data_IF_650669907991
#
_entry.id   IF_650669907991
#
_cell.length_a   1.000
_cell.length_b   1.000
_cell.length_c   1.000
_cell.angle_alpha   90.00
_cell.angle_beta   90.00
_cell.angle_gamma   90.00
#
_symmetry.space_group_name_H-M   'P 1'
#
loop_
_entity.id
_entity.type
_entity.pdbx_description
1 polymer ?
#
# COMPACT_ATOMS: atom_id res chain seq x y z
N UNK A 1 -6.51 -11.32 12.67
CA UNK A 1 -7.42 -10.40 13.65
C UNK A 1 -8.06 -9.24 13.18
N UNK A 2 -8.80 -8.94 12.07
CA UNK A 2 -9.69 -7.73 11.45
C UNK A 2 -9.61 -6.54 12.49
N UNK A 3 -8.70 -5.79 12.27
CA UNK A 3 -8.45 -4.45 13.20
C UNK A 3 -9.33 -3.62 12.27
N UNK A 4 -9.72 -2.53 13.15
CA UNK A 4 -10.67 -1.14 12.74
C UNK A 4 -9.45 -0.35 12.30
N UNK A 5 -9.29 0.42 11.47
CA UNK A 5 -7.66 0.80 10.76
C UNK A 5 -8.92 2.14 9.69
N UNK A 6 -8.12 3.43 9.49
CA UNK A 6 -8.44 4.35 8.87
C UNK A 6 -8.14 4.79 7.16
N UNK A 7 -9.21 4.76 6.05
CA UNK A 7 -8.74 4.82 4.80
C UNK A 7 -8.95 6.34 4.19
N UNK A 8 -8.19 7.08 3.84
CA UNK A 8 -8.48 8.57 3.51
C UNK A 8 -7.37 9.09 3.06
N UNK A 9 -7.22 10.67 3.03
CA UNK A 9 -6.67 11.15 1.75
C UNK A 9 -5.68 11.99 2.66
N UNK A 10 -4.51 12.61 2.14
CA UNK A 10 -3.74 13.21 2.72
C UNK A 10 -3.98 14.88 2.45
N UNK A 11 -3.90 15.43 3.04
CA UNK A 11 -3.75 16.83 3.22
C UNK A 11 -2.53 18.03 3.75
N UNK A 12 -2.65 19.20 3.68
CA UNK A 12 -1.43 19.92 3.88
C UNK A 12 -1.01 19.76 5.04
N UNK A 13 1.19 19.77 5.40
CA UNK A 13 1.08 19.81 6.78
C UNK A 13 1.07 18.50 7.64
N UNK A 14 0.96 17.37 6.96
CA UNK A 14 0.37 16.21 7.29
C UNK A 14 -0.98 15.90 8.39
N UNK A 15 -1.86 16.69 7.82
CA UNK A 15 -3.18 16.51 8.34
C UNK A 15 -3.90 15.39 7.50
N UNK A 16 -4.82 14.75 7.71
CA UNK A 16 -5.67 13.61 6.67
C UNK A 16 -6.99 13.90 7.00
N UNK A 17 -7.71 13.67 5.89
CA UNK A 17 -8.85 13.31 6.37
C UNK A 17 -9.64 11.90 5.76
N UNK A 18 -10.19 11.34 6.88
CA UNK A 18 -10.26 9.40 6.72
C UNK A 18 -11.54 8.85 6.85
N UNK A 19 -11.87 7.93 6.85
CA UNK A 19 -13.01 6.61 7.39
C UNK A 19 -12.82 5.81 8.05
N UNK A 20 -13.78 5.30 8.55
CA UNK A 20 -13.10 3.83 9.20
C UNK A 20 -13.52 2.95 8.28
N UNK A 21 -12.69 1.90 8.94
CA UNK A 21 -13.32 0.45 7.88
C UNK A 21 -12.79 -0.51 9.04
N UNK A 22 -14.71 -0.76 9.85
CA UNK A 22 -14.26 -1.82 10.83
C UNK A 22 -13.49 -2.80 10.66
N UNK A 23 -13.63 -3.90 9.70
CA UNK A 23 -12.64 -4.78 9.77
C UNK A 23 -11.70 -4.19 8.37
N UNK A 24 -10.91 -3.47 8.89
CA UNK A 24 -9.65 -3.27 8.15
C UNK A 24 -8.78 -4.90 8.06
N UNK A 25 -8.26 -4.72 7.44
CA UNK A 25 -6.97 -5.88 6.49
C UNK A 25 -5.47 -5.09 7.58
N UNK A 26 -4.56 -5.80 7.05
CA UNK A 26 -2.90 -5.52 6.94
C UNK A 26 -2.70 -4.83 5.24
N UNK A 27 -1.29 -4.21 5.55
CA UNK A 27 -1.03 -3.90 4.52
C UNK A 27 -0.99 -4.46 3.53
N UNK A 28 -0.65 -5.94 3.31
CA UNK A 28 0.10 -6.63 2.35
C UNK A 28 -1.36 -7.29 1.74
N UNK A 29 -1.92 -7.46 2.47
CA UNK A 29 -3.71 -7.34 1.73
C UNK A 29 -4.85 -6.61 1.05
N UNK A 30 -4.82 -5.23 1.84
CA UNK A 30 -5.27 -4.09 1.82
C UNK A 30 -4.72 -3.14 0.36
N UNK A 31 -2.98 -3.03 0.47
CA UNK A 31 -2.93 -2.50 -0.45
C UNK A 31 -3.43 -2.65 -1.76
N UNK A 32 -3.35 -4.34 -2.39
CA UNK A 32 -3.09 -5.04 -3.56
C UNK A 32 -4.71 -4.46 -4.02
N UNK A 33 -5.36 -5.13 -2.88
CA UNK A 33 -7.04 -4.78 -3.01
C UNK A 33 -7.37 -3.26 -3.54
N UNK A 34 -6.49 -1.88 -3.00
CA UNK A 34 -6.82 -0.72 -3.22
C UNK A 34 -6.34 -0.44 -4.83
N UNK A 35 -5.31 -0.87 -5.37
CA UNK A 35 -4.64 -1.34 -6.67
C UNK A 35 -5.56 -1.70 -7.83
N UNK A 36 -6.63 -2.94 -7.62
CA UNK A 36 -7.01 -3.25 -8.02
C UNK A 36 -8.57 -2.91 -8.08
N UNK A 37 -9.27 -2.34 -6.84
CA UNK A 37 -10.26 -1.32 -6.98
C UNK A 37 -9.95 0.32 -7.87
N UNK A 38 -8.51 0.73 -8.06
CA UNK A 38 -8.38 2.06 -8.13
C UNK A 38 -8.63 1.84 -10.13
N UNK A 39 -8.07 0.75 -10.41
CA UNK A 39 -7.61 0.08 -11.77
C UNK A 39 -8.95 -0.20 -12.21
N UNK A 40 -9.31 -1.12 -11.62
CA UNK A 40 -11.28 -1.81 -12.18
C UNK A 40 -11.86 -1.41 -12.23
N UNK A 41 -12.09 -0.34 -11.04
CA UNK A 41 -13.36 0.36 -10.91
C UNK A 41 -13.07 1.67 -11.01
N UNK A 42 -12.20 2.03 -10.66
CA UNK A 42 -12.09 3.57 -11.06
C UNK A 42 -11.19 4.09 -12.25
N UNK A 43 -10.77 3.18 -13.14
CA UNK A 43 -9.92 3.25 -14.81
C UNK A 43 -8.78 4.49 -14.36
N UNK A 44 -8.07 4.23 -13.09
CA UNK A 44 -6.90 5.11 -12.39
C UNK A 44 -7.12 6.29 -11.90
N UNK A 45 -8.88 7.17 -11.81
CA UNK A 45 -8.36 8.01 -11.44
C UNK A 45 -8.72 8.34 -9.54
N UNK A 46 -7.38 8.24 -9.32
CA UNK A 46 -7.41 8.43 -8.03
C UNK A 46 -8.42 9.27 -7.45
N UNK A 47 -8.53 10.76 -7.99
CA UNK A 47 -9.58 11.58 -7.13
C UNK A 47 -10.92 10.92 -7.02
N UNK A 48 -11.64 9.92 -8.29
CA UNK A 48 -13.07 9.65 -7.92
C UNK A 48 -12.92 8.62 -7.04
N UNK A 49 -11.67 7.49 -7.07
CA UNK A 49 -11.57 6.66 -5.83
C UNK A 49 -11.83 7.07 -4.19
N UNK A 50 -10.63 8.49 -4.47
CA UNK A 50 -10.72 8.93 -2.79
C UNK A 50 -11.96 9.63 -2.34
N UNK A 51 -12.77 10.39 -3.33
CA UNK A 51 -14.00 10.80 -3.34
C UNK A 51 -15.12 9.71 -2.85
N UNK A 52 -15.02 8.59 -3.73
CA UNK A 52 -16.08 7.51 -2.87
C UNK A 52 -15.56 6.64 -2.30
N UNK A 53 -14.26 6.66 -1.67
CA UNK A 53 -13.84 6.25 -0.15
C UNK A 53 -14.44 6.91 0.76
N UNK A 54 -14.49 8.13 0.77
CA UNK A 54 -14.62 9.59 1.68
C UNK A 54 -16.18 9.57 1.69
N UNK A 55 -16.83 8.58 1.03
CA UNK A 55 -18.62 8.46 0.83
C UNK A 55 -19.43 8.50 2.36
N UNK A 56 -18.57 7.25 2.50
CA UNK A 56 -19.11 6.16 3.40
C UNK A 56 -17.76 6.04 4.30
N UNK A 57 -18.27 5.11 6.14
CA UNK A 57 -18.04 4.61 6.86
C UNK A 57 -17.95 3.21 5.84
N UNK A 58 -17.10 2.09 6.22
CA UNK A 58 -16.85 0.69 5.55
C UNK A 58 -16.86 -0.23 6.80
N UNK A 59 -17.40 -1.36 6.26
CA UNK A 59 -17.62 -2.68 7.08
C UNK A 59 -16.41 -3.11 6.62
N UNK A 60 -16.33 -3.37 5.36
CA UNK A 60 -14.84 -3.87 4.42
C UNK A 60 -14.84 -3.46 3.12
N UNK A 61 -13.95 -3.23 2.57
CA UNK A 61 -13.41 -2.93 1.06
C UNK A 61 -13.24 -4.11 0.39
N UNK A 62 -13.52 -4.37 -0.83
CA UNK A 62 -14.03 -5.68 -1.74
C UNK A 62 -14.32 -5.17 -3.74
N UNK A 63 -13.16 -5.98 -4.17
CA UNK A 63 -13.50 -5.65 -5.89
C UNK A 63 -14.86 -5.82 -5.97
N UNK A 64 -15.31 -7.02 -5.55
CA UNK A 64 -16.46 -7.70 -6.20
C UNK A 64 -17.70 -8.35 -4.86
N UNK A 65 -18.03 -6.75 -4.29
CA UNK A 65 -18.81 -7.15 -2.81
C UNK A 65 -19.94 -8.22 -3.55
N UNK A 66 -20.35 -8.86 -2.81
CA UNK A 66 -21.73 -10.01 -2.83
C UNK A 66 -22.74 -9.07 -2.48
N UNK A 67 -23.87 -9.40 -1.83
CA UNK A 67 -24.95 -8.92 -1.36
C UNK A 67 -24.96 -10.06 -0.23
N UNK A 68 -24.83 -9.46 1.25
CA UNK A 68 -24.90 -10.50 2.84
C UNK A 68 -26.17 -10.30 2.70
N UNK A 69 -26.94 -11.34 3.62
CA UNK A 69 -28.72 -11.31 3.63
C UNK A 69 -28.50 -10.40 5.02
N UNK A 70 -27.88 -10.25 5.80
CA UNK A 70 -27.89 -9.63 7.18
C UNK A 70 -27.29 -7.77 6.49
N UNK A 71 -26.45 -7.70 5.84
CA UNK A 71 -26.23 -6.21 5.05
C UNK A 71 -27.60 -5.28 5.40
N UNK A 72 -27.29 -4.06 6.17
CA UNK A 72 -28.59 -3.49 5.74
C UNK A 72 -28.81 -2.87 4.85
N UNK A 73 -27.29 -2.21 4.21
CA UNK A 73 -27.04 -1.57 2.77
C UNK A 73 -26.27 -2.34 1.62
N UNK A 74 -27.19 -1.97 0.46
CA UNK A 74 -26.44 -2.56 -0.68
C UNK A 74 -24.79 -2.43 -0.91
N UNK A 75 -24.18 -3.09 -1.10
CA UNK A 75 -22.80 -3.31 -1.32
C UNK A 75 -22.45 -2.27 -2.35
N UNK A 76 -21.41 -1.22 -2.47
CA UNK A 76 -21.27 -0.04 -3.23
C UNK A 76 -20.48 -0.97 -4.75
N UNK A 77 -20.42 -1.31 -5.75
CA UNK A 77 -19.92 -2.00 -6.65
C UNK A 77 -18.52 -1.46 -7.09
N UNK A 78 -17.73 -2.50 -6.94
CA UNK A 78 -15.98 -1.93 -6.95
C UNK A 78 -15.64 -1.63 -5.60
N UNK A 79 -16.48 -1.46 -5.09
CA UNK A 79 -15.61 -0.66 -3.41
C UNK A 79 -15.54 -1.35 -2.27
N UNK A 80 -17.20 -1.92 -1.77
CA UNK A 80 -17.38 -2.73 -0.72
C UNK A 80 -18.61 -2.51 0.23
N UNK A 81 -18.62 -3.05 1.30
CA UNK A 81 -19.49 -2.61 2.17
C UNK A 81 -19.67 -1.42 2.91
N UNK A 82 -21.09 -0.73 2.59
CA UNK A 82 -20.87 0.68 3.31
C UNK A 82 -21.51 0.39 4.72
N UNK A 83 -21.10 0.70 6.01
CA UNK A 83 -21.18 1.24 7.13
C UNK A 83 -22.48 2.25 7.76
N UNK A 84 -23.02 2.57 8.29
CA UNK A 84 -24.27 3.17 8.85
C UNK A 84 -23.20 4.49 9.63
N UNK A 85 -22.62 4.62 9.46
CA UNK A 85 -21.68 5.31 10.50
C UNK A 85 -21.19 6.45 9.64
N UNK A 86 -21.45 7.87 9.67
CA UNK A 86 -21.13 8.73 8.80
C UNK A 86 -19.91 9.58 9.29
N UNK A 87 -19.14 9.47 10.20
CA UNK A 87 -17.88 10.31 11.23
C UNK A 87 -17.13 10.60 10.14
N UNK A 88 -17.02 11.71 9.51
CA UNK A 88 -15.46 12.15 8.74
C UNK A 88 -14.55 12.03 10.00
N UNK A 89 -13.16 11.53 10.46
CA UNK A 89 -12.41 11.80 11.01
C UNK A 89 -11.17 12.88 10.54
N UNK A 90 -10.95 13.84 10.93
CA UNK A 90 -9.79 15.08 10.81
C UNK A 90 -9.14 14.91 11.60
N UNK A 91 -7.26 14.40 11.43
CA UNK A 91 -6.33 14.40 12.69
C UNK A 91 -5.20 15.24 11.60
N UNK A 92 -3.82 14.69 12.66
CA UNK A 92 -2.63 15.08 12.17
C UNK A 92 -2.14 14.07 12.75
N UNK A 93 -0.89 13.49 11.21
CA UNK A 93 -0.02 12.52 12.06
C UNK A 93 0.88 12.23 12.94
N UNK A 94 0.92 13.74 13.74
CA UNK A 94 1.79 13.83 14.89
C UNK A 94 0.89 13.94 16.23
N UNK A 95 -0.64 13.86 16.30
CA UNK A 95 -1.15 13.55 17.53
C UNK A 95 -1.00 12.69 17.76
N UNK A 96 -1.50 11.91 19.34
CA UNK A 96 -1.69 10.99 20.01
C UNK A 96 -2.34 10.08 19.24
N UNK A 97 -2.47 8.78 19.25
CA UNK A 97 -3.34 7.73 18.90
C UNK A 97 -3.90 7.12 20.05
N UNK A 98 -4.89 8.12 20.44
CA UNK A 98 -5.69 6.75 21.70
C UNK A 98 -7.04 5.55 20.74
N UNK A 99 -6.60 4.49 21.32
CA UNK A 99 -7.77 3.25 21.03
C UNK A 99 -6.90 2.17 20.35
N UNK A 100 -7.87 1.32 19.91
CA UNK A 100 -8.32 0.61 18.98
C UNK A 100 -7.74 0.33 17.89
N UNK A 101 -6.93 1.62 17.37
CA UNK A 101 -6.64 1.96 15.88
C UNK A 101 -5.19 1.11 15.31
N UNK A 102 -4.78 0.19 14.57
CA UNK A 102 -3.83 -0.31 13.99
C UNK A 102 -3.30 0.63 13.05
N UNK A 103 -4.02 0.66 11.93
CA UNK A 103 -3.36 1.11 10.41
C UNK A 103 -4.49 2.45 10.12
N UNK A 104 -3.53 3.18 9.52
CA UNK A 104 -3.87 4.21 8.92
C UNK A 104 -3.40 4.58 7.47
N UNK A 105 -4.56 4.35 6.07
CA UNK A 105 -3.97 4.49 4.73
C UNK A 105 -4.55 5.71 4.17
N UNK A 106 -3.38 6.50 3.64
CA UNK A 106 -3.65 7.62 3.19
C UNK A 106 -3.17 7.58 2.00
N UNK A 107 -4.34 8.10 1.09
CA UNK A 107 -3.89 8.81 -0.56
C UNK A 107 -3.30 10.04 -0.47
N UNK A 108 -2.24 10.01 -1.10
CA UNK A 108 -1.78 11.43 -1.90
C UNK A 108 -2.20 11.39 -3.53
N UNK A 109 -3.40 12.40 -3.32
CA UNK A 109 -3.78 12.98 -4.68
C UNK A 109 -3.02 12.99 -5.88
N UNK A 110 -2.02 13.97 -5.52
CA UNK A 110 -0.96 14.19 -6.25
C UNK A 110 -0.31 13.54 -7.39
N UNK A 111 0.60 12.09 -6.09
CA UNK A 111 1.37 11.36 -6.30
C UNK A 111 0.79 10.47 -6.82
N UNK A 112 -0.23 10.37 -6.49
CA UNK A 112 -0.81 8.44 -6.87
C UNK A 112 -0.44 7.53 -6.04
N UNK A 113 -0.52 7.67 -4.76
CA UNK A 113 0.44 7.34 -3.89
C UNK A 113 -0.49 6.45 -3.10
N UNK A 114 -0.09 5.71 -1.98
CA UNK A 114 -0.90 5.13 -0.92
C UNK A 114 0.60 5.03 0.16
N UNK A 115 0.10 5.92 1.55
CA UNK A 115 1.16 5.97 2.27
C UNK A 115 0.41 5.02 3.47
N UNK A 116 1.07 4.33 4.41
CA UNK A 116 0.61 2.91 5.55
C UNK A 116 1.35 3.89 6.41
N UNK A 117 0.35 4.34 7.53
CA UNK A 117 0.79 4.04 8.99
C UNK A 117 0.64 3.20 10.14
N UNK A 118 1.06 3.25 11.02
CA UNK A 118 1.05 1.99 12.07
C UNK A 118 0.69 3.20 13.21
N UNK A 119 -0.01 2.63 14.34
CA UNK A 119 -0.51 3.61 15.75
C UNK A 119 0.19 2.27 16.53
N UNK A 120 -0.40 1.03 16.98
CA UNK A 120 -0.69 0.36 17.71
C UNK A 120 0.64 0.07 18.82
N UNK A 121 1.99 0.16 18.05
CA UNK A 121 3.75 -0.48 18.59
C UNK A 121 3.82 0.91 19.50
N UNK A 122 3.25 2.22 18.13
CA UNK A 122 4.05 3.67 19.27
C UNK A 122 3.30 4.38 19.82
N UNK A 123 2.04 4.31 20.11
CA UNK A 123 1.14 5.34 20.10
C UNK A 123 0.38 6.58 19.52
N UNK A 124 1.28 6.52 17.91
CA UNK A 124 1.32 8.21 17.17
C UNK A 124 1.30 7.30 15.73
N UNK A 125 1.16 8.02 14.47
CA UNK A 125 1.01 7.41 13.84
C UNK A 125 2.53 8.12 13.20
N UNK A 126 3.28 6.70 12.79
CA UNK A 126 4.38 6.04 12.30
C UNK A 126 4.39 5.83 10.69
N UNK A 127 5.06 6.45 9.78
CA UNK A 127 5.25 5.93 8.39
C UNK A 127 5.68 4.61 8.26
N UNK A 128 4.60 3.58 8.10
CA UNK A 128 4.97 1.82 7.81
C UNK A 128 5.69 1.52 6.70
N UNK A 129 4.70 1.96 5.18
CA UNK A 129 4.89 1.80 4.12
C UNK A 129 4.36 2.64 3.26
N UNK A 130 5.20 2.90 1.97
CA UNK A 130 4.28 3.56 0.84
C UNK A 130 4.49 2.74 -0.72
N UNK A 131 3.02 2.95 -1.48
CA UNK A 131 2.89 2.00 -2.72
C UNK A 131 2.57 3.17 -3.77
N UNK A 132 3.12 3.21 -4.97
CA UNK A 132 2.54 3.78 -5.90
C UNK A 132 1.51 3.06 -6.41
N UNK A 133 0.52 3.34 -6.62
CA UNK A 133 -1.09 3.04 -7.09
C UNK A 133 -0.84 2.21 -8.50
N UNK A 134 -0.15 3.23 -9.26
CA UNK A 134 0.24 2.36 -10.43
C UNK A 134 2.07 1.76 -10.17
N UNK A 135 1.84 0.45 -10.62
CA UNK A 135 3.59 -0.71 -10.31
C UNK A 135 4.39 0.65 -11.13
N UNK A 136 5.60 1.17 -10.88
CA UNK A 136 6.33 2.28 -11.52
C UNK A 136 7.51 1.27 -13.00
N UNK A 137 7.82 1.19 -13.72
CA UNK A 137 8.54 0.70 -14.46
C UNK A 137 10.09 0.76 -13.62
N UNK A 138 10.87 1.45 -12.82
CA UNK A 138 11.14 1.33 -11.93
C UNK A 138 11.35 1.01 -10.74
N UNK A 139 12.11 0.11 -10.28
CA UNK A 139 11.68 -0.36 -8.49
C UNK A 139 12.36 0.13 -7.77
N UNK A 140 12.89 0.99 -7.83
CA UNK A 140 13.16 1.61 -6.74
C UNK A 140 13.16 3.03 -6.80
N UNK A 141 12.72 3.69 -6.00
CA UNK A 141 12.22 5.15 -6.30
C UNK A 141 13.16 6.35 -5.18
N UNK A 142 13.86 7.30 -4.89
CA UNK A 142 14.57 7.81 -3.98
C UNK A 142 13.14 8.85 -3.73
N UNK A 143 12.47 8.71 -2.73
CA UNK A 143 11.72 9.97 -2.40
C UNK A 143 12.66 11.01 -1.78
N UNK A 144 12.04 12.49 -2.35
CA UNK A 144 12.02 13.19 -0.79
C UNK A 144 11.64 13.10 -0.15
N UNK A 145 12.27 13.74 0.77
CA UNK A 145 11.93 14.38 2.45
C UNK A 145 10.71 14.80 2.15
N UNK A 146 9.68 14.17 3.20
CA UNK A 146 8.37 14.43 3.20
C UNK A 146 8.17 15.98 3.99
N UNK A 147 7.07 16.54 3.61
CA UNK A 147 6.84 18.08 3.83
C UNK A 147 7.65 18.58 5.30
N UNK A 148 7.93 17.75 6.26
CA UNK A 148 8.88 18.18 7.38
C UNK A 148 9.56 17.34 7.60
N UNK A 149 10.93 17.46 6.57
CA UNK A 149 12.20 17.63 6.60
C UNK A 149 13.02 16.33 6.97
N UNK A 150 11.94 15.14 6.38
CA UNK A 150 12.94 13.61 6.54
C UNK A 150 14.28 13.56 5.55
N UNK A 151 14.89 12.47 5.82
CA UNK A 151 16.36 12.03 4.82
C UNK A 151 15.27 11.64 3.58
N UNK A 152 16.20 11.68 2.47
CA UNK A 152 15.42 10.80 1.61
C UNK A 152 15.23 9.23 1.85
N UNK A 153 14.65 9.19 1.25
CA UNK A 153 14.02 7.34 1.70
C UNK A 153 14.20 6.49 0.12
N UNK A 154 14.60 5.25 -0.14
CA UNK A 154 14.43 4.66 -1.15
C UNK A 154 12.87 3.88 -0.98
N UNK A 155 12.25 3.92 -1.89
CA UNK A 155 10.96 2.95 -1.62
C UNK A 155 11.00 1.97 -2.62
N UNK A 156 10.84 0.37 -2.65
CA UNK A 156 10.43 -0.41 -3.23
C UNK A 156 9.15 -0.43 -3.95
N UNK A 157 8.99 -0.18 -5.74
CA UNK A 157 7.71 0.09 -5.99
C UNK A 157 6.82 -1.17 -5.94
N UNK A 158 7.16 -1.98 -5.98
CA UNK A 158 6.80 -3.39 -6.16
C UNK A 158 5.91 -3.59 -4.75
N UNK A 159 6.80 -3.94 -3.85
CA UNK A 159 5.72 -4.48 -2.00
C UNK A 159 5.52 -3.01 -1.34
N UNK A 160 6.32 -1.41 -1.63
CA UNK A 160 6.13 -0.59 -0.37
C UNK A 160 6.92 -0.33 0.49
N UNK A 161 8.34 -1.47 0.27
CA UNK A 161 9.16 -1.30 1.33
C UNK A 161 10.13 -0.17 1.44
N UNK A 162 10.40 0.39 2.58
CA UNK A 162 11.35 1.81 3.04
C UNK A 162 12.70 1.63 3.28
N UNK A 163 12.74 0.81 4.59
CA UNK A 163 13.75 0.07 5.40
C UNK A 163 14.04 -0.85 5.15
N UNK A 164 13.95 -1.87 4.12
CA UNK A 164 13.82 -2.79 3.54
C UNK A 164 14.78 -3.09 2.64
N UNK A 165 15.45 -2.13 2.57
CA UNK A 165 15.92 -1.88 0.82
C UNK A 165 17.80 -1.74 1.37
N UNK A 166 18.34 -2.38 0.73
CA UNK A 166 20.12 -3.24 0.46
C UNK A 166 19.93 -2.56 -0.84
N UNK A 167 21.30 -1.32 -0.33
CA UNK A 167 22.02 -0.88 -1.79
C UNK A 167 23.40 -1.35 -1.69
N UNK A 168 24.17 -1.95 -2.83
CA UNK A 168 25.59 -2.17 -2.65
C UNK A 168 26.43 -1.61 -3.97
N UNK A 169 27.58 -1.14 -3.40
CA UNK A 169 28.35 -0.69 -5.05
C UNK A 169 29.61 -1.31 -4.91
N UNK A 170 30.09 -1.51 -5.71
CA UNK A 170 32.04 -2.26 -5.28
C UNK A 170 32.09 -1.98 -6.93
N UNK A 171 33.31 -1.79 -7.27
CA UNK A 171 33.78 -1.98 -8.39
C UNK A 171 34.14 -2.38 -9.55
N UNK A 172 33.67 -2.32 -10.58
CA UNK A 172 33.48 -3.45 -11.48
C UNK A 172 34.72 -3.72 -12.45
N UNK A 173 34.52 -5.23 -12.60
CA UNK A 173 35.27 -5.84 -12.79
C UNK A 173 35.29 -5.54 -14.27
N UNK A 174 35.15 -4.81 -15.24
CA UNK A 174 35.48 -4.28 -16.43
C UNK A 174 36.19 -3.44 -16.09
N UNK A 175 36.93 -2.87 -15.06
CA UNK A 175 38.21 -2.27 -14.88
C UNK A 175 38.22 -0.56 -14.94
N UNK A 176 36.57 -0.62 -14.84
CA UNK A 176 36.30 1.49 -14.85
C UNK A 176 34.84 1.32 -14.49
N UNK A 177 34.39 2.34 -13.74
CA UNK A 177 32.83 2.18 -13.89
C UNK A 177 32.38 1.54 -11.99
N UNK A 178 31.38 1.21 -11.49
CA UNK A 178 30.96 0.56 -10.72
C UNK A 178 30.32 -0.18 -10.99
N UNK A 179 29.66 -1.58 -10.60
CA UNK A 179 28.55 -2.32 -10.38
C UNK A 179 27.92 -1.91 -8.95
N UNK A 180 26.61 -1.54 -9.15
CA UNK A 180 26.01 -1.45 -7.93
C UNK A 180 24.71 -2.64 -8.03
N UNK A 181 24.28 -2.60 -6.85
CA UNK A 181 22.50 -3.73 -6.89
C UNK A 181 21.86 -3.01 -5.49
N UNK A 182 20.67 -3.02 -5.87
CA UNK A 182 19.72 -2.54 -5.07
C UNK A 182 18.89 -3.69 -4.71
N UNK A 183 18.57 -3.77 -3.95
CA UNK A 183 17.61 -5.25 -3.78
C UNK A 183 16.83 -5.02 -2.65
N UNK A 184 15.24 -5.27 -2.11
CA UNK A 184 14.25 -5.39 -1.40
C UNK A 184 14.47 -6.42 -0.88
N UNK A 185 14.45 -6.24 0.35
CA UNK A 185 14.70 -7.64 1.36
C UNK A 185 13.12 -8.46 1.41
N UNK A 186 12.42 -7.13 1.65
CA UNK A 186 10.65 -8.17 1.99
C UNK A 186 10.53 -8.77 0.56
N UNK A 187 10.50 -8.19 -0.61
CA UNK A 187 9.92 -8.66 -1.74
C UNK A 187 10.89 -9.56 -2.58
N UNK A 188 11.59 -9.34 -2.52
CA UNK A 188 13.10 -9.93 -3.09
C UNK A 188 13.11 -9.41 -4.95
N UNK A 189 12.89 -8.17 -5.14
CA UNK A 189 12.69 -7.55 -6.31
C UNK A 189 14.17 -6.77 -5.84
N UNK A 190 14.98 -6.88 -7.44
CA UNK A 190 16.40 -6.50 -7.63
C UNK A 190 16.31 -5.63 -8.71
N UNK A 191 17.68 -4.64 -9.02
CA UNK A 191 17.96 -4.09 -9.59
C UNK A 191 19.90 -4.27 -9.73
N UNK A 192 20.63 -4.52 -10.83
CA UNK A 192 21.87 -4.58 -10.88
C UNK A 192 22.47 -3.31 -12.28
N UNK A 193 23.06 -2.93 -12.11
CA UNK A 193 23.63 -2.14 -13.07
C UNK A 193 25.00 -2.23 -12.79
N UNK A 194 25.64 -2.38 -14.25
CA UNK A 194 27.15 -2.85 -14.88
C UNK A 194 27.52 -1.83 -15.46
N UNK A 195 28.56 -1.53 -16.12
CA UNK A 195 29.04 -0.51 -17.08
C UNK A 195 28.84 -1.37 -18.17
N UNK A 196 28.92 -2.59 -18.53
CA UNK A 196 29.36 -3.13 -19.63
C UNK A 196 28.01 -3.55 -20.02
N UNK A 197 27.07 -4.01 -19.24
CA UNK A 197 25.26 -4.39 -19.68
C UNK A 197 24.00 -3.45 -19.37
N UNK A 198 24.96 -2.78 -18.24
CA UNK A 198 23.13 -1.47 -17.93
C UNK A 198 22.84 -2.44 -17.28
N UNK A 199 21.20 -2.01 -16.96
CA UNK A 199 20.18 -2.44 -16.04
C UNK A 199 19.85 -3.87 -16.03
N UNK A 200 19.88 -4.85 -14.87
CA UNK A 200 19.17 -5.71 -15.07
C UNK A 200 18.15 -6.02 -13.95
N UNK A 201 16.88 -5.66 -14.45
CA UNK A 201 15.84 -5.65 -13.40
C UNK A 201 15.19 -7.37 -13.38
N UNK A 202 15.18 -7.76 -11.63
CA UNK A 202 14.71 -8.72 -11.54
C UNK A 202 12.85 -8.03 -10.75
N UNK A 203 11.97 -8.20 -11.36
CA UNK A 203 10.59 -7.72 -10.57
C UNK A 203 9.84 -9.06 -9.91
N UNK A 204 9.92 -9.30 -8.74
CA UNK A 204 8.80 -10.46 -8.17
C UNK A 204 7.53 -10.31 -8.13
N UNK A 205 6.48 -11.03 -8.14
CA UNK A 205 5.28 -11.00 -7.92
C UNK A 205 4.82 -10.86 -6.47
N UNK A 206 4.09 -9.37 -6.49
CA UNK A 206 3.90 -9.15 -5.06
C UNK A 206 2.38 -8.96 -4.94
N UNK A 207 1.31 -9.47 -3.81
CA UNK A 207 2.50 -10.33 -2.53
C UNK A 207 2.60 -11.40 -3.46
N UNK A 208 3.07 -12.63 -2.41
CA UNK A 208 3.27 -13.39 -2.75
C UNK A 208 2.49 -14.49 -3.00
N UNK A 209 2.24 -14.92 -4.21
CA UNK A 209 1.30 -15.91 -4.31
C UNK A 209 1.60 -17.48 -3.54
N UNK A 210 1.13 -17.12 -2.15
CA UNK A 210 0.85 -18.93 -2.06
C UNK A 210 0.64 -19.97 -3.01
N UNK A 211 1.31 -21.01 -3.42
CA UNK A 211 1.55 -22.27 -4.52
C UNK A 211 -0.38 -22.68 -4.10
N UNK A 212 -0.92 -22.60 -4.84
CA UNK A 212 -2.53 -23.36 -4.86
C UNK A 212 -2.02 -24.69 -4.41
N UNK A 213 -2.13 -24.74 -3.10
CA UNK A 213 -2.12 -26.34 -2.93
C UNK A 213 -2.98 -27.14 -3.62
N UNK A 214 -2.74 -27.58 -5.03
CA UNK A 214 -4.54 -28.87 -5.79
C UNK A 214 -4.98 -30.18 -5.04
N UNK A 215 -5.75 -29.80 -5.07
CA UNK A 215 -6.85 -30.70 -4.44
C UNK A 215 -6.22 -31.72 -5.07
N UNK A 216 -5.85 -33.02 -4.83
CA UNK A 216 -5.20 -34.26 -4.51
C UNK A 216 -6.36 -34.81 -4.46
N UNK A 217 -7.56 -34.75 -4.70
CA UNK A 217 -9.26 -35.69 -3.77
C UNK A 217 -9.13 -36.62 -5.38
N UNK A 218 -8.12 -37.59 -5.57
CA UNK A 218 -8.39 -38.65 -6.52
C UNK A 218 -8.77 -39.36 -6.00
N UNK A 219 -10.35 -39.74 -6.18
CA UNK A 219 -11.17 -41.03 -5.67
C UNK A 219 -10.60 -41.96 -6.71
N UNK A 220 -9.77 -43.39 -5.58
CA UNK A 220 -9.63 -44.23 -5.94
C UNK A 220 -11.10 -45.46 -5.69
N UNK A 221 -11.83 -45.38 -6.88
CA UNK A 221 -12.84 -47.06 -6.40
C UNK A 221 -12.06 -48.35 -6.02
#
# INVERSE_FOLDING_TARGET
MSTPTLIGVAAFRGRYTARLIQFGEDPQVLVPLLRRIWTDTFSRDTGAMAAALLAHDWWSLAVNPKPRRWDQQRPVPGLGHPADNDTIRRGALREDVGGALEWLYLLHLDQRRLVVYEATVHGRWLRHSAHHLDPADELFITEPADDGGGPEMTVCTVCGAVDEIDHVEVPSMAGYGYDTATSCTRCGSSVATDPMFGDHVTRKPWPPHNPTTGDATGSAR
#
